data_IF_700189043484
#
_entry.id   IF_700189043484
#
_cell.length_a   1.000
_cell.length_b   1.000
_cell.length_c   1.000
_cell.angle_alpha   90.00
_cell.angle_beta   90.00
_cell.angle_gamma   90.00
#
_symmetry.space_group_name_H-M   'P 1'
#
loop_
_entity.id
_entity.type
_entity.pdbx_description
1 polymer ?
#
# COMPACT_ATOMS: atom_id res chain seq x y z
N UNK A 1 95.90 7.97 -58.33
CA UNK A 1 95.94 8.24 -56.68
C UNK A 1 94.37 9.10 -56.54
N UNK A 2 93.68 10.09 -56.78
CA UNK A 2 93.07 10.61 -56.65
C UNK A 2 91.08 10.16 -57.46
N UNK A 3 91.38 9.64 -58.37
CA UNK A 3 90.35 9.23 -58.77
C UNK A 3 89.38 8.08 -58.03
N UNK A 4 89.73 7.37 -57.21
CA UNK A 4 89.21 6.58 -56.53
C UNK A 4 88.30 7.05 -55.60
N UNK A 5 89.13 8.09 -54.67
CA UNK A 5 88.45 9.34 -53.47
C UNK A 5 87.15 9.89 -54.42
N UNK A 6 87.27 10.46 -55.42
CA UNK A 6 85.93 11.01 -55.93
C UNK A 6 85.02 9.72 -56.44
N UNK A 7 85.18 8.58 -56.94
CA UNK A 7 84.51 7.16 -57.53
C UNK A 7 83.65 7.47 -55.94
N UNK A 8 84.32 6.82 -54.64
CA UNK A 8 84.07 6.75 -53.79
C UNK A 8 82.50 7.61 -53.05
N UNK A 9 83.40 9.00 -53.29
CA UNK A 9 82.02 9.80 -53.14
C UNK A 9 80.71 9.72 -53.65
N UNK A 10 80.64 9.26 -54.51
CA UNK A 10 79.69 9.38 -55.42
C UNK A 10 78.75 8.71 -54.94
N UNK A 11 79.26 7.05 -55.12
CA UNK A 11 78.10 6.20 -54.27
C UNK A 11 78.03 6.28 -53.25
N UNK A 12 78.74 7.27 -51.64
CA UNK A 12 78.06 7.32 -50.57
C UNK A 12 77.58 8.42 -50.94
N UNK A 13 76.95 9.67 -52.02
CA UNK A 13 76.13 10.75 -52.18
C UNK A 13 74.95 9.89 -52.65
N UNK A 14 75.04 8.93 -53.35
CA UNK A 14 74.02 8.03 -54.02
C UNK A 14 73.15 7.63 -53.22
N UNK A 15 73.81 6.49 -52.36
CA UNK A 15 73.07 5.83 -50.79
C UNK A 15 72.84 6.96 -49.86
N UNK A 16 73.34 7.85 -49.67
CA UNK A 16 72.75 8.77 -48.53
C UNK A 16 71.49 9.37 -49.19
N UNK A 17 71.07 9.88 -51.03
CA UNK A 17 70.02 10.29 -51.53
C UNK A 17 68.88 9.11 -51.71
N UNK A 18 69.51 7.96 -51.43
CA UNK A 18 68.18 6.95 -51.58
C UNK A 18 67.53 6.77 -50.12
N UNK A 19 68.38 6.78 -49.23
CA UNK A 19 67.93 7.07 -47.58
C UNK A 19 67.18 8.08 -47.24
N UNK A 20 67.81 9.26 -47.67
CA UNK A 20 67.12 10.53 -47.41
C UNK A 20 65.44 10.68 -48.46
N UNK A 21 65.41 9.78 -49.41
CA UNK A 21 64.42 9.91 -50.42
C UNK A 21 63.40 8.89 -49.66
N UNK A 22 63.88 8.13 -48.88
CA UNK A 22 62.80 7.05 -48.21
C UNK A 22 62.80 7.87 -46.71
N UNK A 23 63.79 7.57 -45.98
CA UNK A 23 63.19 8.43 -44.64
C UNK A 23 62.76 9.23 -44.13
N UNK A 24 63.02 10.38 -45.05
CA UNK A 24 61.93 11.81 -44.70
C UNK A 24 60.75 11.90 -44.73
N UNK A 25 60.26 11.33 -46.20
CA UNK A 25 58.66 11.25 -45.85
C UNK A 25 58.32 10.10 -45.13
N UNK A 26 58.77 9.14 -44.87
CA UNK A 26 58.48 7.90 -43.06
C UNK A 26 58.34 8.92 -42.71
N UNK A 27 59.34 9.80 -41.88
CA UNK A 27 59.14 10.52 -40.90
C UNK A 27 57.88 11.67 -40.31
N UNK A 28 57.60 12.28 -42.19
CA UNK A 28 56.50 12.88 -41.84
C UNK A 28 55.04 12.20 -41.49
N UNK A 29 54.62 10.90 -42.22
CA UNK A 29 54.24 10.75 -42.17
C UNK A 29 53.60 10.10 -40.78
N UNK A 30 54.74 9.31 -40.00
CA UNK A 30 54.75 9.27 -38.44
C UNK A 30 54.38 10.48 -37.87
N UNK A 31 54.61 11.73 -38.19
CA UNK A 31 54.24 12.80 -37.54
C UNK A 31 52.92 13.10 -37.35
N UNK A 32 52.52 13.41 -39.07
CA UNK A 32 51.35 13.33 -38.98
C UNK A 32 50.34 12.23 -38.27
N UNK A 33 50.34 10.81 -38.38
CA UNK A 33 49.59 10.10 -37.77
C UNK A 33 49.58 10.69 -35.94
N UNK A 34 50.66 10.63 -35.70
CA UNK A 34 50.95 11.06 -33.96
C UNK A 34 49.71 12.25 -33.67
N UNK A 35 50.03 13.08 -34.66
CA UNK A 35 48.72 14.34 -34.62
C UNK A 35 47.73 13.96 -34.49
N UNK A 36 47.12 12.80 -35.66
CA UNK A 36 45.63 12.39 -35.60
C UNK A 36 45.26 11.76 -34.26
N UNK A 37 46.27 10.64 -33.89
CA UNK A 37 46.25 10.41 -32.63
C UNK A 37 46.33 11.23 -31.60
N UNK A 38 46.91 12.14 -31.04
CA UNK A 38 46.57 13.43 -30.30
C UNK A 38 45.65 14.15 -30.03
N UNK A 39 44.89 14.17 -31.11
CA UNK A 39 43.73 15.15 -31.46
C UNK A 39 42.52 14.01 -31.09
N UNK A 40 42.53 12.47 -31.15
CA UNK A 40 41.55 11.94 -30.59
C UNK A 40 41.91 11.28 -29.31
N UNK A 41 42.45 11.47 -29.15
CA UNK A 41 43.21 10.86 -27.34
C UNK A 41 42.42 12.55 -26.53
N UNK A 42 42.76 13.56 -26.78
CA UNK A 42 41.80 14.57 -26.05
C UNK A 42 40.41 14.60 -26.76
N UNK A 43 39.87 14.13 -27.74
CA UNK A 43 38.78 13.54 -27.66
C UNK A 43 38.16 12.65 -26.69
N UNK A 44 38.62 11.98 -26.61
CA UNK A 44 38.08 11.13 -25.75
C UNK A 44 38.28 11.08 -23.96
N UNK A 45 39.08 12.18 -23.87
CA UNK A 45 39.59 12.71 -22.32
C UNK A 45 38.08 13.55 -22.36
N UNK A 46 37.86 14.44 -23.01
CA UNK A 46 36.69 15.47 -22.67
C UNK A 46 35.67 14.21 -22.64
N UNK A 47 35.12 13.72 -23.61
CA UNK A 47 34.25 12.41 -23.67
C UNK A 47 33.96 11.39 -22.42
N UNK A 48 35.22 11.05 -21.86
CA UNK A 48 35.37 10.53 -20.29
C UNK A 48 35.12 11.35 -19.07
N UNK A 49 35.58 12.46 -19.03
CA UNK A 49 34.92 14.11 -18.28
C UNK A 49 33.72 13.97 -17.98
N UNK A 50 32.62 13.48 -19.14
CA UNK A 50 31.68 13.88 -19.15
C UNK A 50 30.61 12.48 -19.23
N UNK A 51 31.08 11.50 -19.12
CA UNK A 51 30.74 10.36 -18.35
C UNK A 51 30.94 10.13 -16.69
N UNK A 52 32.15 11.00 -16.68
CA UNK A 52 31.82 10.77 -15.00
C UNK A 52 30.97 11.84 -14.22
N UNK A 53 30.77 13.16 -15.14
CA UNK A 53 29.97 14.05 -14.67
C UNK A 53 28.44 13.61 -14.60
N UNK A 54 28.11 12.78 -15.50
CA UNK A 54 27.26 11.81 -15.66
C UNK A 54 26.83 11.06 -14.67
N UNK A 55 28.20 10.04 -14.28
CA UNK A 55 27.53 9.19 -13.34
C UNK A 55 27.64 10.01 -12.14
N UNK A 56 28.30 10.89 -11.39
CA UNK A 56 27.89 11.50 -10.26
C UNK A 56 26.59 12.11 -10.33
N UNK A 57 25.90 12.53 -11.36
CA UNK A 57 24.87 13.49 -11.15
C UNK A 57 23.18 11.84 -11.17
N UNK A 58 24.20 10.70 -11.72
CA UNK A 58 23.09 9.23 -11.60
C UNK A 58 23.41 9.25 -9.97
N UNK A 59 24.66 9.01 -8.84
CA UNK A 59 24.75 8.63 -7.62
C UNK A 59 23.94 9.87 -7.13
N UNK A 60 23.83 11.29 -7.41
CA UNK A 60 22.92 12.09 -6.80
C UNK A 60 21.43 11.46 -6.59
N UNK A 61 20.87 11.09 -7.82
CA UNK A 61 19.64 10.83 -8.39
C UNK A 61 18.94 9.53 -7.04
N UNK A 62 20.07 8.35 -7.25
CA UNK A 62 20.00 7.10 -6.78
C UNK A 62 20.04 7.49 -5.19
N UNK A 63 20.65 8.58 -4.27
CA UNK A 63 20.74 8.85 -3.15
C UNK A 63 19.16 9.71 -2.80
N UNK A 64 18.86 10.61 -3.70
CA UNK A 64 17.63 10.65 -3.62
C UNK A 64 16.23 10.38 -3.84
N UNK A 65 16.21 9.31 -4.35
CA UNK A 65 15.42 8.41 -4.55
C UNK A 65 15.65 7.39 -3.37
N UNK A 66 16.73 6.80 -2.65
CA UNK A 66 16.78 5.94 -1.76
C UNK A 66 15.94 6.33 -0.31
N UNK A 67 16.60 8.02 -0.39
CA UNK A 67 16.10 9.06 1.27
C UNK A 67 14.44 8.74 0.77
N UNK A 68 13.84 9.13 -0.21
CA UNK A 68 12.20 8.74 -0.61
C UNK A 68 11.63 7.40 -0.64
N UNK A 69 12.21 6.45 -0.72
CA UNK A 69 12.07 5.01 -0.13
C UNK A 69 12.11 5.18 1.27
N UNK A 70 12.81 5.78 1.75
CA UNK A 70 13.09 5.11 3.78
C UNK A 70 11.98 6.30 3.98
N UNK A 71 11.57 7.46 3.35
CA UNK A 71 10.00 7.84 3.57
C UNK A 71 8.87 7.42 3.95
N UNK A 72 9.02 6.64 2.37
CA UNK A 72 7.14 5.83 2.19
C UNK A 72 7.57 4.86 3.30
N UNK A 73 8.39 3.97 3.54
CA UNK A 73 8.71 2.82 4.84
C UNK A 73 8.30 2.81 6.11
N UNK A 74 8.93 4.50 6.32
CA UNK A 74 8.27 4.72 7.58
C UNK A 74 6.80 5.46 7.53
N UNK A 75 6.09 6.20 6.37
CA UNK A 75 4.85 6.03 6.35
C UNK A 75 4.46 4.84 6.40
N UNK A 76 4.43 3.67 5.58
CA UNK A 76 3.51 2.66 5.47
C UNK A 76 4.14 1.99 7.04
N UNK A 77 5.04 1.58 7.54
CA UNK A 77 5.06 1.12 9.06
C UNK A 77 4.21 1.82 10.20
N UNK A 78 4.08 3.14 10.07
CA UNK A 78 3.02 3.91 10.77
C UNK A 78 1.75 3.33 10.07
N UNK A 79 1.38 3.29 9.18
CA UNK A 79 -0.17 2.57 8.60
C UNK A 79 -0.60 1.20 8.97
N UNK A 80 1.17 0.31 9.16
CA UNK A 80 0.63 -1.15 9.36
C UNK A 80 0.86 -1.10 10.41
N UNK A 81 0.94 -0.29 11.57
CA UNK A 81 0.49 -0.58 12.87
C UNK A 81 -0.63 -1.30 13.16
N UNK A 82 -0.65 -2.16 13.80
CA UNK A 82 -1.73 -2.83 14.08
C UNK A 82 -3.07 -2.64 14.95
N UNK A 83 -4.43 -2.47 14.57
CA UNK A 83 -5.09 -1.52 15.29
C UNK A 83 -5.30 -1.79 16.33
N UNK A 84 -4.79 -3.53 17.08
CA UNK A 84 -4.92 -3.89 18.53
C UNK A 84 -3.90 -2.65 19.33
N UNK A 85 -2.75 -2.40 18.61
CA UNK A 85 -1.60 -1.35 19.29
C UNK A 85 -2.21 -0.05 19.36
N UNK A 86 -2.29 0.31 18.14
CA UNK A 86 -3.25 1.75 18.18
C UNK A 86 -4.26 1.90 19.42
N UNK A 87 -5.35 1.21 19.24
CA UNK A 87 -6.36 0.74 20.43
C UNK A 87 -5.94 1.14 21.98
N UNK A 88 -4.81 -0.22 21.96
CA UNK A 88 -3.91 -0.15 23.42
C UNK A 88 -3.43 1.35 23.41
N UNK A 89 -2.82 2.18 22.53
CA UNK A 89 -2.23 3.39 22.44
C UNK A 89 -3.23 4.27 23.00
N UNK A 90 -4.09 4.71 23.04
CA UNK A 90 -5.51 5.26 22.93
C UNK A 90 -5.63 5.41 24.70
N UNK A 91 -5.14 3.87 25.27
CA UNK A 91 -5.65 4.17 26.74
C UNK A 91 -7.10 3.53 26.62
N UNK A 92 -7.40 3.34 25.36
CA UNK A 92 -9.00 2.52 25.68
C UNK A 92 -8.63 0.90 25.20
N UNK A 93 -8.60 0.38 26.66
CA UNK A 93 -9.33 -1.14 26.82
C UNK A 93 -10.38 -1.72 26.15
N UNK A 94 -10.33 -2.38 24.91
CA UNK A 94 -11.36 -2.73 24.90
C UNK A 94 -12.08 -4.06 25.03
N UNK A 95 -13.02 -2.90 26.74
CA UNK A 95 -13.79 -3.58 27.49
C UNK A 95 -15.35 -3.27 27.16
N UNK A 96 -15.28 -3.75 25.42
CA UNK A 96 -16.73 -4.19 24.75
C UNK A 96 -17.07 -5.30 25.14
N UNK A 97 -18.38 -5.49 26.50
CA UNK A 97 -19.52 -6.22 26.32
C UNK A 97 -19.97 -7.13 25.82
N UNK A 98 -19.53 -6.41 24.43
CA UNK A 98 -20.69 -6.87 23.10
C UNK A 98 -19.40 -7.19 21.98
N UNK A 99 -19.08 -8.53 21.45
CA UNK A 99 -18.89 -8.49 20.03
C UNK A 99 -19.66 -8.67 18.73
N UNK A 100 -19.38 -7.58 17.39
CA UNK A 100 -20.08 -7.78 16.87
C UNK A 100 -19.30 -8.08 15.45
N UNK A 101 -20.22 -9.01 14.72
CA UNK A 101 -20.08 -9.82 13.44
C UNK A 101 -20.92 -9.18 12.32
N UNK A 102 -20.47 -8.87 10.86
CA UNK A 102 -21.19 -9.10 10.30
C UNK A 102 -21.04 -10.51 9.51
N UNK A 103 -22.69 -10.77 9.20
CA UNK A 103 -23.03 -12.16 8.42
C UNK A 103 -23.97 -11.87 7.55
N UNK A 104 -24.06 -12.44 6.01
CA UNK A 104 -25.15 -11.99 5.10
C UNK A 104 -25.62 -10.51 4.58
N UNK A 105 -25.19 -9.90 5.44
CA UNK A 105 -25.72 -8.15 5.20
C UNK A 105 -26.17 -8.04 6.47
N UNK A 106 -26.13 -8.44 7.57
CA UNK A 106 -26.54 -8.29 8.81
C UNK A 106 -25.85 -8.14 10.15
N UNK A 107 -25.49 -6.99 10.47
CA UNK A 107 -24.80 -6.76 11.82
C UNK A 107 -25.78 -7.44 12.99
N UNK A 108 -24.87 -7.85 14.14
CA UNK A 108 -25.39 -8.97 14.52
C UNK A 108 -24.29 -8.57 15.73
N UNK A 109 -24.71 -8.53 16.71
CA UNK A 109 -23.78 -8.23 18.38
C UNK A 109 -24.47 -9.85 19.44
N UNK A 110 -22.97 -10.20 19.72
CA UNK A 110 -22.84 -10.80 21.15
C UNK A 110 -22.58 -10.39 22.38
N UNK A 111 -23.26 -10.60 23.00
CA UNK A 111 -23.25 -10.34 24.45
C UNK A 111 -22.02 -11.42 24.89
N UNK A 112 -21.21 -10.80 25.71
CA UNK A 112 -20.41 -11.40 26.39
C UNK A 112 -20.34 -11.78 27.64
N UNK A 113 -21.50 -10.92 28.80
CA UNK A 113 -21.95 -11.46 29.38
C UNK A 113 -23.37 -11.68 29.81
N UNK A 114 -24.47 -12.28 30.31
CA UNK A 114 -25.50 -12.55 30.83
C UNK A 114 -26.21 -11.07 30.64
N UNK A 115 -25.72 -9.95 31.56
CA UNK A 115 -26.10 -8.92 32.27
C UNK A 115 -26.45 -7.63 30.15
N UNK A 116 -25.43 -7.81 29.65
CA UNK A 116 -25.56 -7.50 28.31
C UNK A 116 -26.30 -7.87 27.50
N UNK A 117 -26.61 -9.60 27.80
CA UNK A 117 -27.67 -10.19 26.67
C UNK A 117 -29.19 -10.15 27.04
N UNK A 118 -29.48 -9.60 28.42
CA UNK A 118 -30.51 -9.21 29.39
C UNK A 118 -30.88 -7.73 28.65
N UNK A 119 -29.89 -6.79 28.17
CA UNK A 119 -30.01 -5.32 28.09
C UNK A 119 -30.53 -5.27 26.58
N UNK A 120 -29.94 -6.29 25.61
CA UNK A 120 -30.45 -6.35 24.17
C UNK A 120 -31.99 -6.81 24.01
N UNK A 121 -32.25 -8.04 24.71
CA UNK A 121 -33.55 -8.19 24.98
C UNK A 121 -34.88 -7.84 25.28
N UNK A 122 -34.04 -7.07 26.32
CA UNK A 122 -35.17 -5.76 26.52
C UNK A 122 -35.35 -4.24 25.77
N UNK A 123 -34.23 -4.21 25.27
CA UNK A 123 -34.48 -2.88 23.83
C UNK A 123 -35.39 -3.84 22.85
N UNK A 124 -35.90 -4.99 22.76
CA UNK A 124 -36.59 -5.35 21.60
C UNK A 124 -35.62 -5.86 20.51
N UNK A 125 -34.87 -6.33 20.19
CA UNK A 125 -33.71 -6.57 19.44
C UNK A 125 -34.03 -8.20 19.44
N UNK A 126 -34.01 -8.55 17.87
CA UNK A 126 -34.41 -9.82 17.54
C UNK A 126 -32.97 -11.00 17.59
N UNK A 127 -33.29 -12.17 18.62
CA UNK A 127 -31.97 -13.01 18.82
C UNK A 127 -32.44 -14.01 17.19
N UNK A 128 -31.20 -13.91 16.80
CA UNK A 128 -31.06 -14.54 15.18
C UNK A 128 -29.82 -15.40 15.71
N UNK A 129 -30.12 -17.17 14.62
CA UNK A 129 -29.17 -17.89 14.42
C UNK A 129 -27.85 -16.66 13.85
N UNK A 130 -26.95 -17.20 14.07
CA UNK A 130 -25.69 -17.05 12.75
C UNK A 130 -25.45 -18.41 11.96
N UNK A 131 -25.13 -19.02 13.11
CA UNK A 131 -24.98 -20.75 12.84
C UNK A 131 -25.89 -21.18 13.64
N UNK A 132 -26.00 -22.79 13.27
CA UNK A 132 -26.49 -24.19 14.06
C UNK A 132 -26.08 -23.93 15.03
N UNK A 133 -25.06 -24.08 15.50
CA UNK A 133 -24.46 -23.59 16.91
C UNK A 133 -24.10 -22.06 17.40
N UNK A 134 -24.24 -21.13 16.91
CA UNK A 134 -24.03 -19.85 17.09
C UNK A 134 -24.95 -18.85 17.53
N UNK A 135 -25.70 -17.65 18.07
CA UNK A 135 -26.79 -16.54 17.94
C UNK A 135 -26.39 -15.71 18.54
N UNK A 136 -26.48 -14.51 18.17
CA UNK A 136 -26.51 -13.48 18.06
C UNK A 136 -27.74 -12.55 18.08
N UNK A 137 -27.62 -11.15 18.61
CA UNK A 137 -28.84 -10.21 18.37
C UNK A 137 -28.35 -8.92 17.24
N UNK A 138 -29.50 -9.11 16.63
CA UNK A 138 -29.45 -8.48 15.19
C UNK A 138 -29.65 -7.04 15.41
N UNK A 139 -28.60 -5.98 15.25
CA UNK A 139 -29.00 -4.40 15.24
C UNK A 139 -29.09 -3.38 14.32
N UNK A 140 -29.01 -4.03 13.15
CA UNK A 140 -29.30 -3.86 11.72
C UNK A 140 -28.76 -4.70 10.57
N UNK A 141 -29.00 -3.94 9.51
CA UNK A 141 -28.73 -5.11 7.86
C UNK A 141 -28.28 -3.29 7.12
N UNK A 142 -27.60 -4.39 6.31
CA UNK A 142 -26.72 -3.44 5.33
C UNK A 142 -26.91 -3.28 4.02
N UNK A 143 -27.42 -1.70 3.26
CA UNK A 143 -28.12 -2.36 1.88
C UNK A 143 -27.06 -2.60 0.69
N UNK A 144 -27.32 -2.56 -0.55
CA UNK A 144 -26.86 -3.12 -1.70
C UNK A 144 -25.66 -1.86 -1.49
N UNK A 145 -26.28 -1.16 -1.30
CA UNK A 145 -25.00 0.21 -1.24
C UNK A 145 -23.63 -0.12 -0.23
N UNK A 146 -24.01 -0.90 0.71
CA UNK A 146 -22.89 -1.10 2.06
C UNK A 146 -23.46 -0.30 3.00
N UNK A 147 -24.65 1.05 3.05
CA UNK A 147 -25.22 1.62 4.12
C UNK A 147 -25.93 0.84 5.20
N UNK A 148 -25.32 1.17 6.34
CA UNK A 148 -26.03 0.70 7.42
C UNK A 148 -27.54 1.63 7.96
N UNK A 149 -28.49 0.20 8.12
CA UNK A 149 -29.82 0.52 8.12
C UNK A 149 -29.75 0.00 9.94
N UNK A 150 -30.42 0.51 10.44
CA UNK A 150 -30.70 -0.07 12.20
C UNK A 150 -32.08 -0.83 11.79
N UNK A 151 -31.84 -1.85 12.67
CA UNK A 151 -33.34 -2.47 13.34
C UNK A 151 -34.19 -1.32 14.54
N UNK A 152 -35.33 -1.40 13.26
CA UNK A 152 -36.10 -0.46 14.11
C UNK A 152 -36.39 -1.07 15.82
N UNK A 153 -36.33 -0.56 17.00
CA UNK A 153 -36.42 -0.61 17.86
C UNK A 153 -38.58 -0.94 17.93
N UNK A 154 -38.97 -2.19 18.33
CA UNK A 154 -40.06 -2.51 18.76
C UNK A 154 -40.64 -1.46 20.11
N UNK A 155 -41.56 -0.47 19.81
CA UNK A 155 -42.00 0.14 21.37
C UNK A 155 -42.90 -1.21 21.74
N UNK A 156 -42.77 -1.17 22.97
CA UNK A 156 -42.94 -2.40 24.03
C UNK A 156 -44.63 -2.90 23.69
N UNK A 157 -44.81 -3.80 23.62
CA UNK A 157 -46.28 -4.77 23.31
C UNK A 157 -46.74 -4.67 24.78
N UNK A 158 -47.08 -3.61 25.56
CA UNK A 158 -47.72 -3.33 26.71
C UNK A 158 -48.59 -4.97 26.88
N UNK A 159 -48.38 -5.46 27.49
CA UNK A 159 -49.16 -7.06 27.82
C UNK A 159 -50.63 -7.02 27.57
N UNK A 160 -51.37 -7.23 26.89
CA UNK A 160 -52.61 -7.94 27.49
C UNK A 160 -53.37 -7.13 28.45
N UNK A 161 -54.34 -6.41 27.93
CA UNK A 161 -55.58 -5.93 28.78
C UNK A 161 -56.86 -6.35 27.67
N UNK A 162 -56.52 -6.99 26.49
CA UNK A 162 -57.64 -7.07 26.01
C UNK A 162 -58.44 -8.57 25.27
N UNK A 163 -57.98 -9.48 26.79
CA UNK A 163 -58.48 -10.78 26.65
C UNK A 163 -59.86 -10.81 28.19
N UNK A 164 -59.80 -9.82 29.21
CA UNK A 164 -60.37 -9.99 30.32
C UNK A 164 -61.56 -9.25 29.59
N UNK A 165 -62.09 -8.09 29.22
CA UNK A 165 -63.16 -7.29 28.89
C UNK A 165 -64.60 -8.55 27.78
N UNK A 166 -63.74 -9.80 27.67
CA UNK A 166 -65.23 -9.95 26.48
C UNK A 166 -65.92 -11.22 27.40
N UNK A 167 -65.70 -11.49 28.69
CA UNK A 167 -66.42 -12.55 29.53
C UNK A 167 -66.97 -11.73 30.98
N UNK A 168 -67.14 -11.20 30.50
CA UNK A 168 -67.69 -10.09 31.87
C UNK A 168 -68.68 -9.51 31.42
N UNK A 169 -69.91 -10.04 30.30
CA UNK A 169 -70.54 -8.90 29.96
C UNK A 169 -72.42 -10.03 29.44
N UNK A 170 -71.83 -11.69 29.98
CA UNK A 170 -72.99 -12.08 30.05
C UNK A 170 -72.87 -12.93 31.08
N UNK A 171 -73.21 -13.00 32.28
CA UNK A 171 -73.46 -13.33 33.89
C UNK A 171 -73.73 -12.35 34.71
N UNK A 172 -74.90 -11.15 34.07
CA UNK A 172 -75.77 -10.46 34.69
C UNK A 172 -76.93 -10.25 34.26
N UNK A 173 -77.45 -11.22 33.13
CA UNK A 173 -78.64 -10.88 32.89
C UNK A 173 -79.98 -12.51 33.87
N UNK A 174 -79.06 -12.78 34.92
CA UNK A 174 -79.60 -14.26 35.10
C UNK A 174 -79.65 -14.18 36.78
N UNK A 175 -79.76 -13.10 37.60
CA UNK A 175 -79.68 -13.55 39.07
C UNK A 175 -80.31 -12.02 39.75
N UNK A 176 -81.77 -11.87 39.27
CA UNK A 176 -82.38 -11.25 40.26
C UNK A 176 -83.96 -11.34 39.96
N UNK A 177 -84.58 -12.63 40.58
CA UNK A 177 -85.28 -12.93 42.10
C UNK A 177 -86.65 -12.11 42.02
N UNK A 178 -87.54 -12.63 42.82
CA UNK A 178 -87.62 -13.56 43.96
C UNK A 178 -89.10 -14.44 43.71
N UNK A 179 -89.39 -15.55 44.50
CA UNK A 179 -90.31 -16.34 44.59
C UNK A 179 -91.25 -15.36 45.93
N UNK A 180 -92.33 -15.81 46.09
CA UNK A 180 -93.71 -16.07 46.41
C UNK A 180 -94.44 -15.00 46.80
N UNK A 181 -95.96 -15.48 46.33
CA UNK A 181 -97.42 -15.58 46.95
C UNK A 181 -98.15 -16.36 46.43
#
# INVERSE_FOLDING_TARGET
MPSYVLAGLTVVLAVATVIMGFTVPAMWTMASDIGTIKARVETFEKRFDAVDKRFDSLDGKADMIGRRVDGIDARLAARDTDPATMVAASGLRPQSEFAGIRVGGKLFVMPKTDQAAAELSRAGLAREAITPSAFGYVIGTFDSTGAYVPQRLRPRADGEQSSAATLRSRRSVAEAAPASS
#
